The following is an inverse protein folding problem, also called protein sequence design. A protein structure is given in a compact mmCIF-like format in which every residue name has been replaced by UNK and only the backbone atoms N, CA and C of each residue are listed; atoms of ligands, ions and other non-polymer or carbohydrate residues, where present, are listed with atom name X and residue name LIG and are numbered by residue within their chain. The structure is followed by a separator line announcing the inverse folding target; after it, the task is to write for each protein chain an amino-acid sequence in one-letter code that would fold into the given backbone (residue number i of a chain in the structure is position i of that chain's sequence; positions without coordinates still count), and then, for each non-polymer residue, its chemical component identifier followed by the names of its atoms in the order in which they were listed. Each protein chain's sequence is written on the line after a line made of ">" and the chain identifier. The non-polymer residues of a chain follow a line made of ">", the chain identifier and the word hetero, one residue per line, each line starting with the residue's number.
data_IF_774809752244
#
_entry.id   IF_774809752244
#
_cell.length_a   1.000
_cell.length_b   1.000
_cell.length_c   1.000
_cell.angle_alpha   90.00
_cell.angle_beta   90.00
_cell.angle_gamma   90.00
#
_symmetry.space_group_name_H-M   'P 1'
#
loop_
_entity.id
_entity.type
_entity.pdbx_description
1 polymer ?
#
# COMPACT_ATOMS: atom_id res chain seq x y z
N UNK A 1 -32.45 36.56 0.16
CA UNK A 1 -32.52 35.83 0.98
C UNK A 1 -31.78 34.53 0.59
N UNK A 2 -30.57 34.17 1.39
CA UNK A 2 -29.42 33.78 0.75
C UNK A 2 -29.63 32.31 1.76
N UNK A 3 -30.84 31.52 0.90
CA UNK A 3 -30.86 30.17 1.78
C UNK A 3 -29.62 28.60 1.02
N UNK A 4 -28.27 28.96 2.50
CA UNK A 4 -27.87 27.52 2.49
C UNK A 4 -28.11 27.08 3.19
N UNK A 5 -28.43 25.80 2.22
CA UNK A 5 -29.32 24.70 2.90
C UNK A 5 -28.31 24.07 3.47
N UNK A 6 -27.65 23.61 4.97
CA UNK A 6 -26.92 22.16 5.27
C UNK A 6 -27.47 21.19 4.83
N UNK A 7 -27.19 20.75 3.26
CA UNK A 7 -27.10 18.72 3.48
C UNK A 7 -26.22 18.15 4.27
N UNK A 8 -26.91 17.81 5.40
CA UNK A 8 -26.13 16.78 6.44
C UNK A 8 -25.85 15.55 5.13
N UNK A 9 -24.77 15.22 4.78
CA UNK A 9 -23.55 14.31 4.77
C UNK A 9 -24.45 12.74 5.10
N UNK A 10 -25.39 12.18 4.42
CA UNK A 10 -26.40 11.00 4.57
C UNK A 10 -25.11 9.76 4.76
N UNK A 11 -25.18 8.98 5.83
CA UNK A 11 -24.18 7.84 5.79
C UNK A 11 -24.34 7.33 4.65
N UNK A 12 -23.17 6.90 3.89
CA UNK A 12 -23.04 5.79 3.09
C UNK A 12 -23.22 4.30 3.61
N UNK A 13 -24.69 3.22 2.72
CA UNK A 13 -24.58 2.29 3.41
C UNK A 13 -23.29 1.12 3.74
N UNK A 14 -23.61 0.59 4.05
CA UNK A 14 -22.79 -0.87 4.51
C UNK A 14 -22.32 -1.48 2.88
N UNK A 15 -21.16 -2.12 2.91
CA UNK A 15 -21.39 -3.53 1.94
C UNK A 15 -22.00 -4.56 1.82
N UNK A 16 -23.12 -4.91 1.00
CA UNK A 16 -23.65 -5.64 1.09
C UNK A 16 -22.17 -7.40 0.94
N UNK A 17 -23.39 -8.33 0.95
CA UNK A 17 -22.55 -9.95 1.16
C UNK A 17 -22.18 -9.74 -0.29
N UNK A 18 -22.81 -9.51 -1.43
CA UNK A 18 -22.75 -9.85 -2.82
C UNK A 18 -22.36 -9.14 -3.54
N UNK A 19 -22.11 -7.57 -2.78
CA UNK A 19 -20.57 -6.66 -3.31
C UNK A 19 -19.33 -6.68 -2.54
N UNK A 20 -19.50 -7.68 -1.88
CA UNK A 20 -17.89 -7.97 -1.64
C UNK A 20 -17.42 -9.02 -1.96
N UNK A 21 -17.90 -10.02 -2.53
CA UNK A 21 -17.74 -10.95 -3.22
C UNK A 21 -17.31 -11.06 -4.52
N UNK A 22 -18.15 -9.88 -5.32
CA UNK A 22 -17.66 -8.91 -6.67
C UNK A 22 -16.74 -8.50 -6.73
N UNK A 23 -16.31 -7.50 -5.54
CA UNK A 23 -15.11 -6.91 -5.59
C UNK A 23 -14.01 -7.81 -5.39
N UNK A 24 -14.11 -8.87 -4.53
CA UNK A 24 -13.13 -9.87 -4.81
C UNK A 24 -12.67 -10.82 -5.93
N UNK A 25 -13.67 -11.22 -6.23
CA UNK A 25 -13.57 -11.91 -7.66
C UNK A 25 -13.22 -11.00 -9.03
N UNK A 26 -13.59 -9.82 -8.79
CA UNK A 26 -12.86 -8.86 -9.56
C UNK A 26 -11.65 -8.34 -9.43
N UNK A 27 -10.67 -8.29 -8.02
CA UNK A 27 -9.41 -8.20 -7.61
C UNK A 27 -9.10 -9.76 -8.49
N UNK A 28 -9.43 -10.66 -7.96
CA UNK A 28 -8.80 -12.12 -8.39
C UNK A 28 -8.32 -12.51 -10.15
N UNK A 29 -9.51 -11.92 -10.63
CA UNK A 29 -8.98 -12.20 -11.54
C UNK A 29 -8.62 -11.59 -12.67
N UNK A 30 -8.61 -10.13 -12.74
CA UNK A 30 -8.22 -8.90 -13.41
C UNK A 30 -6.91 -8.10 -12.48
N UNK A 31 -6.40 -8.03 -11.42
CA UNK A 31 -5.91 -6.97 -11.20
C UNK A 31 -4.70 -7.78 -10.01
N UNK A 32 -4.91 -8.79 -9.21
CA UNK A 32 -4.57 -9.81 -8.03
C UNK A 32 -2.70 -9.25 -8.65
N UNK A 33 -2.15 -9.51 -9.55
CA UNK A 33 -0.73 -9.78 -9.90
C UNK A 33 -0.22 -8.26 -9.17
N UNK A 34 -1.12 -7.21 -9.98
CA UNK A 34 -0.31 -5.86 -9.55
C UNK A 34 -0.17 -5.63 -8.64
N UNK A 35 -1.36 -4.99 -7.58
CA UNK A 35 -1.98 -5.04 -6.16
C UNK A 35 -1.28 -5.62 -5.36
N UNK A 36 -0.62 -7.19 -5.49
CA UNK A 36 0.02 -8.38 -4.75
C UNK A 36 1.92 -7.80 -4.52
N UNK A 37 2.03 -7.18 -6.07
CA UNK A 37 3.30 -6.68 -6.23
C UNK A 37 4.15 -5.78 -5.01
N UNK A 38 5.25 -6.47 -4.43
CA UNK A 38 5.48 -5.82 -2.90
C UNK A 38 6.81 -4.84 -3.17
N UNK A 39 7.15 -4.49 -4.35
CA UNK A 39 8.15 -3.93 -4.92
C UNK A 39 7.75 -2.65 -4.71
N UNK A 40 8.85 -2.25 -3.81
CA UNK A 40 8.65 -0.50 -3.48
C UNK A 40 9.26 0.29 -4.71
N UNK A 41 8.42 1.16 -5.65
CA UNK A 41 8.63 1.71 -6.43
C UNK A 41 7.86 2.42 -6.46
N UNK A 42 8.42 4.18 -6.52
CA UNK A 42 7.25 5.09 -6.82
C UNK A 42 6.52 5.62 -8.16
N UNK A 43 6.91 4.46 -9.20
CA UNK A 43 6.19 4.12 -10.41
C UNK A 43 4.78 2.88 -9.98
N UNK A 44 5.29 2.07 -9.24
CA UNK A 44 4.02 1.09 -8.74
C UNK A 44 3.39 1.50 -8.04
N UNK A 45 3.58 2.32 -7.17
CA UNK A 45 2.48 3.30 -6.49
C UNK A 45 1.58 4.17 -7.18
N UNK A 46 2.03 4.38 -8.54
CA UNK A 46 0.97 5.47 -9.43
C UNK A 46 0.15 4.24 -9.66
N UNK A 47 0.60 3.67 -10.75
CA UNK A 47 0.14 2.35 -11.37
C UNK A 47 -0.61 1.55 -10.08
N UNK A 48 -0.43 1.30 -8.80
CA UNK A 48 -1.64 0.79 -8.01
C UNK A 48 -2.79 1.85 -7.78
N UNK A 49 -2.64 2.90 -8.06
CA UNK A 49 -3.48 3.88 -7.85
C UNK A 49 -4.61 4.11 -8.76
N UNK A 50 -3.89 4.44 -10.38
CA UNK A 50 -4.57 3.68 -11.26
C UNK A 50 -5.46 2.72 -11.12
N UNK A 51 -5.42 1.59 -10.48
CA UNK A 51 -5.73 0.28 -10.92
C UNK A 51 -7.24 0.18 -10.06
N UNK A 52 -6.56 1.51 -8.79
CA UNK A 52 -7.85 1.62 -7.73
C UNK A 52 -8.94 2.20 -8.27
N UNK A 53 -8.44 3.17 -9.60
CA UNK A 53 -9.72 3.61 -10.28
C UNK A 53 -10.19 2.79 -11.69
N UNK A 54 -9.73 1.92 -11.93
CA UNK A 54 -10.26 0.88 -12.69
C UNK A 54 -11.09 0.51 -12.17
N UNK A 55 -11.07 -0.78 -11.10
CA UNK A 55 -11.77 -1.24 -10.33
C UNK A 55 -12.95 -0.60 -10.19
N UNK A 56 -12.78 0.91 -9.71
CA UNK A 56 -14.30 1.69 -9.02
C UNK A 56 -14.77 1.50 -10.61
N UNK A 57 -14.15 1.75 -11.75
CA UNK A 57 -15.15 2.00 -13.48
C UNK A 57 -15.42 0.34 -12.86
N UNK A 58 -15.15 -0.77 -12.95
CA UNK A 58 -15.49 -1.68 -13.55
C UNK A 58 -16.49 -2.53 -12.12
N UNK A 59 -16.24 -2.08 -11.20
CA UNK A 59 -16.73 -2.68 -10.04
C UNK A 59 -18.67 -2.06 -9.89
N UNK A 60 -18.39 -0.65 -10.47
CA UNK A 60 -19.78 0.47 -10.36
C UNK A 60 -20.50 -0.03 -11.94
N UNK A 61 -19.74 -0.63 -12.66
CA UNK A 61 -20.65 -0.85 -13.89
C UNK A 61 -20.86 -2.59 -13.79
N UNK A 62 -20.32 -3.25 -13.14
CA UNK A 62 -20.49 -4.61 -12.82
C UNK A 62 -21.51 -5.20 -11.69
N UNK A 63 -21.69 -4.37 -10.49
CA UNK A 63 -22.17 -4.48 -9.58
C UNK A 63 -23.79 -4.37 -9.73
N UNK A 64 -24.67 -4.98 -9.21
CA UNK A 64 -26.64 -4.51 -9.04
C UNK A 64 -26.19 -2.99 -7.85
N UNK A 65 -25.83 -2.34 -8.17
CA UNK A 65 -25.38 -1.03 -7.36
C UNK A 65 -26.38 -0.05 -7.34
N UNK A 66 -26.66 0.12 -6.16
CA UNK A 66 -28.12 1.20 -6.16
C UNK A 66 -26.82 2.56 -5.61
N UNK A 67 -25.51 2.61 -5.19
CA UNK A 67 -24.60 3.23 -4.68
C UNK A 67 -23.41 3.15 -5.44
N UNK A 68 -22.78 4.42 -5.76
CA UNK A 68 -21.78 4.39 -5.73
C UNK A 68 -20.43 4.66 -4.98
N UNK A 69 -19.64 3.56 -5.24
CA UNK A 69 -18.66 3.47 -4.10
C UNK A 69 -16.86 3.70 -4.95
N UNK A 70 -16.26 4.59 -4.46
CA UNK A 70 -15.17 5.71 -4.35
C UNK A 70 -14.32 4.39 -4.18
N UNK A 71 -12.93 4.04 -5.44
CA UNK A 71 -11.75 3.78 -5.24
C UNK A 71 -11.06 3.51 -3.76
N UNK A 72 -11.30 4.57 -2.76
CA UNK A 72 -10.57 4.49 -1.39
C UNK A 72 -11.56 3.46 -0.76
N UNK A 73 -12.61 3.66 -0.90
CA UNK A 73 -13.71 2.74 -0.05
C UNK A 73 -13.44 1.16 -0.37
N UNK A 74 -13.48 0.88 -1.52
CA UNK A 74 -13.18 -0.45 -2.57
C UNK A 74 -12.31 -0.70 -1.63
N UNK A 75 -10.78 0.09 -2.16
CA UNK A 75 -9.42 -0.27 -1.50
C UNK A 75 -9.43 -0.64 0.00
N UNK A 76 -10.12 0.04 0.89
CA UNK A 76 -9.93 0.47 2.25
C UNK A 76 -10.58 -1.13 2.72
N UNK A 77 -12.09 -1.71 2.01
CA UNK A 77 -12.63 -2.74 2.03
C UNK A 77 -11.79 -4.00 1.94
N UNK A 78 -10.99 -4.06 0.47
CA UNK A 78 -9.88 -5.11 0.52
C UNK A 78 -8.88 -5.08 1.91
N UNK A 79 -8.64 -3.72 2.27
CA UNK A 79 -7.12 -3.82 3.47
C UNK A 79 -8.07 -4.41 4.44
N UNK A 80 -9.04 -4.33 4.47
CA UNK A 80 -9.79 -4.99 6.01
C UNK A 80 -10.19 -6.64 5.80
N UNK A 81 -10.24 -6.71 4.78
CA UNK A 81 -10.62 -8.03 4.57
C UNK A 81 -9.69 -8.97 4.48
N UNK A 82 -8.27 -8.61 4.10
CA UNK A 82 -7.02 -8.83 4.03
C UNK A 82 -6.90 -9.32 5.48
N UNK A 83 -6.90 -8.09 6.45
CA UNK A 83 -6.70 -7.83 7.67
C UNK A 83 -7.54 -9.32 8.75
N UNK A 84 -8.61 -9.12 8.25
CA UNK A 84 -9.48 -10.10 8.79
C UNK A 84 -9.32 -11.60 8.36
N UNK A 85 -8.30 -11.71 7.74
CA UNK A 85 -8.42 -13.12 7.23
C UNK A 85 -7.06 -13.22 7.89
N UNK A 86 -6.28 -13.06 7.72
CA UNK A 86 -4.48 -13.15 8.60
C UNK A 86 -5.25 -13.29 10.01
N UNK A 87 -5.84 -12.27 10.67
CA UNK A 87 -6.70 -12.14 12.01
C UNK A 87 -7.08 -14.03 12.21
N UNK A 88 -7.91 -14.55 11.76
CA UNK A 88 -8.82 -15.64 11.59
C UNK A 88 -7.57 -16.70 11.44
N UNK A 89 -6.36 -16.86 10.57
CA UNK A 89 -6.13 -17.57 10.70
C UNK A 89 -4.64 -17.64 11.44
N UNK A 90 -4.15 -17.16 12.36
CA UNK A 90 -3.58 -16.94 13.38
C UNK A 90 -3.75 -17.22 14.67
N UNK A 91 -5.55 -16.98 14.86
CA UNK A 91 -5.96 -16.97 16.11
C UNK A 91 -6.10 -18.81 16.11
N UNK A 92 -6.64 -19.08 14.91
CA UNK A 92 -6.75 -20.60 14.60
C UNK A 92 -5.27 -21.60 14.76
N UNK A 93 -4.03 -20.94 14.13
CA UNK A 93 -3.07 -21.22 14.33
C UNK A 93 -2.50 -21.50 15.61
N UNK A 94 -2.40 -20.19 16.71
CA UNK A 94 -2.62 -20.35 17.99
C UNK A 94 -3.05 -21.13 19.07
N UNK A 95 -4.47 -21.57 18.53
CA UNK A 95 -5.47 -22.68 19.03
C UNK A 95 -4.97 -23.89 19.18
N UNK A 96 -3.94 -24.34 17.45
CA UNK A 96 -3.70 -25.86 17.64
C UNK A 96 -2.38 -25.37 18.22
N UNK A 97 -1.58 -24.58 19.09
CA UNK A 97 -0.69 -25.12 19.84
C UNK A 97 -0.66 -24.83 21.18
N UNK A 98 -2.32 -24.91 21.59
CA UNK A 98 -2.51 -24.74 22.88
C UNK A 98 -2.39 -26.69 23.65
N UNK A 99 -1.54 -26.79 25.03
CA UNK A 99 -1.61 -28.15 24.66
C UNK A 99 -2.10 -28.62 26.10
N UNK A 100 -3.17 -27.58 26.39
CA UNK A 100 -3.80 -27.82 28.03
C UNK A 100 -4.47 -29.05 27.98
N UNK A 101 -4.42 -30.10 27.47
CA UNK A 101 -5.15 -30.94 27.46
C UNK A 101 -7.25 -31.03 27.09
N UNK A 102 -7.37 -29.52 26.22
CA UNK A 102 -8.19 -29.51 26.18
C UNK A 102 -9.05 -30.27 24.97
N UNK A 103 -9.91 -30.60 24.55
CA UNK A 103 -10.59 -30.96 23.04
C UNK A 103 -9.96 -30.34 22.16
N UNK A 104 -9.70 -30.75 21.22
CA UNK A 104 -8.88 -30.41 19.96
C UNK A 104 -9.59 -29.10 19.27
N UNK A 105 -8.84 -28.37 18.59
CA UNK A 105 -9.79 -27.18 18.04
C UNK A 105 -10.68 -27.30 16.69
N UNK A 106 -11.58 -26.85 16.44
CA UNK A 106 -12.81 -27.27 16.09
C UNK A 106 -12.40 -26.45 14.51
N UNK A 107 -12.88 -27.32 13.22
CA UNK A 107 -11.92 -26.59 11.64
C UNK A 107 -12.83 -25.03 11.81
N UNK A 108 -11.69 -24.37 10.91
CA UNK A 108 -11.76 -23.59 10.61
C UNK A 108 -13.14 -23.42 9.61
N UNK A 109 -14.02 -22.10 10.51
CA UNK A 109 -15.42 -21.63 9.34
C UNK A 109 -14.45 -20.92 7.85
N UNK A 110 -14.07 -21.19 7.41
CA UNK A 110 -13.65 -20.47 5.78
C UNK A 110 -15.03 -19.81 4.79
N UNK A 111 -15.09 -18.63 4.72
CA UNK A 111 -16.16 -18.23 3.96
C UNK A 111 -15.67 -18.01 2.71
N UNK A 112 -16.81 -17.85 1.57
CA UNK A 112 -16.11 -17.79 0.24
C UNK A 112 -15.47 -16.76 -0.11
N UNK A 113 -15.40 -15.26 0.63
CA UNK A 113 -14.41 -14.56 0.15
C UNK A 113 -13.35 -15.03 0.76
N UNK A 114 -13.13 -15.49 2.00
CA UNK A 114 -11.66 -15.96 2.51
C UNK A 114 -11.00 -16.89 1.56
N UNK A 115 -11.59 -17.70 1.03
CA UNK A 115 -11.27 -18.47 -0.17
C UNK A 115 -10.72 -17.65 -0.94
N UNK A 116 -11.42 -17.05 -1.97
CA UNK A 116 -10.67 -16.17 -2.63
C UNK A 116 -9.52 -15.40 -2.31
N UNK A 117 -9.63 -14.49 -0.80
CA UNK A 117 -8.31 -13.98 -0.75
C UNK A 117 -7.39 -15.18 -0.25
N UNK A 118 -7.22 -16.05 0.02
CA UNK A 118 -6.30 -17.06 0.44
C UNK A 118 -5.21 -17.91 -0.79
N UNK A 119 -6.17 -17.37 -1.97
CA UNK A 119 -6.20 -17.18 -3.92
C UNK A 119 -5.11 -15.60 -3.58
N UNK A 120 -5.43 -14.77 -3.68
CA UNK A 120 -4.76 -13.43 -4.14
C UNK A 120 -3.54 -13.59 -2.79
N UNK A 121 -4.04 -13.39 -1.73
CA UNK A 121 -3.04 -12.90 -0.71
C UNK A 121 -1.74 -14.17 -0.59
N UNK A 122 -0.38 -13.45 -0.80
CA UNK A 122 0.59 -14.40 -0.94
C UNK A 122 0.56 -15.50 0.59
N UNK A 123 0.70 -16.74 0.13
CA UNK A 123 1.00 -17.84 1.37
C UNK A 123 1.50 -17.48 2.51
N UNK A 124 2.80 -17.05 2.63
CA UNK A 124 3.68 -16.77 3.29
C UNK A 124 3.84 -15.46 4.52
N UNK A 125 3.15 -14.65 3.61
CA UNK A 125 1.98 -13.96 4.32
C UNK A 125 0.83 -14.18 5.24
N UNK A 126 0.24 -15.57 5.22
CA UNK A 126 -0.73 -16.44 5.93
C UNK A 126 -0.07 -16.82 7.15
N UNK A 127 0.32 -17.75 6.58
CA UNK A 127 1.16 -19.12 7.63
C UNK A 127 2.76 -18.68 7.81
N UNK A 128 3.04 -17.50 7.95
CA UNK A 128 4.64 -17.38 8.19
C UNK A 128 5.44 -18.24 7.21
N UNK A 129 7.00 -17.87 7.66
CA UNK A 129 7.78 -18.86 7.09
C UNK A 129 7.47 -20.44 8.29
N UNK A 130 7.96 -21.14 7.17
CA UNK A 130 8.61 -22.63 8.01
C UNK A 130 9.76 -22.77 8.66
N UNK A 131 10.04 -22.85 9.79
CA UNK A 131 11.30 -22.49 10.20
C UNK A 131 11.73 -24.55 10.02
N UNK A 132 13.04 -24.51 9.49
CA UNK A 132 13.32 -26.18 8.97
C UNK A 132 14.27 -26.41 10.49
N UNK A 133 14.89 -25.64 11.52
CA UNK A 133 15.46 -25.78 12.34
C UNK A 133 15.04 -25.70 14.04
N UNK A 134 13.69 -25.81 14.10
CA UNK A 134 12.96 -25.81 15.27
C UNK A 134 13.21 -26.73 15.99
N UNK A 135 13.19 -26.83 17.19
CA UNK A 135 13.88 -28.18 18.05
C UNK A 135 12.29 -28.81 18.67
N UNK A 136 11.13 -28.14 17.79
CA UNK A 136 10.26 -28.66 18.20
C UNK A 136 9.09 -29.40 16.80
N UNK A 137 10.22 -29.44 15.34
CA UNK A 137 9.35 -29.95 14.46
C UNK A 137 9.08 -31.38 14.77
N UNK A 138 7.35 -31.68 15.31
CA UNK A 138 7.33 -33.11 15.38
C UNK A 138 7.08 -33.44 13.71
N UNK A 139 8.09 -34.35 13.31
CA UNK A 139 7.53 -35.26 11.99
C UNK A 139 6.27 -35.30 11.97
N UNK A 140 5.47 -34.50 10.83
CA UNK A 140 4.28 -35.38 10.50
C UNK A 140 4.66 -36.38 9.83
N UNK A 141 4.18 -37.62 10.57
CA UNK A 141 3.75 -39.02 9.71
C UNK A 141 3.34 -38.78 8.68
N UNK A 142 3.34 -38.37 7.53
CA UNK A 142 2.91 -38.36 6.32
C UNK A 142 3.32 -39.86 5.67
N UNK A 143 2.44 -40.65 5.62
CA UNK A 143 2.06 -41.56 5.29
C UNK A 143 3.34 -42.44 3.60
N UNK A 144 3.56 -42.98 3.98
CA UNK A 144 5.15 -43.01 2.97
C UNK A 144 4.66 -42.95 1.50
N UNK A 145 4.35 -42.40 0.22
CA UNK A 145 4.24 -42.08 -0.34
C UNK A 145 5.79 -42.27 -1.48
N UNK A 146 5.83 -42.83 -1.80
CA UNK A 146 7.10 -43.70 -2.41
C UNK A 146 7.68 -42.54 -3.47
N UNK A 147 8.90 -42.13 -3.41
CA UNK A 147 9.54 -41.33 -4.31
C UNK A 147 9.54 -41.56 -5.63
N UNK A 148 9.25 -41.90 -6.88
CA UNK A 148 9.55 -42.13 -7.81
C UNK A 148 10.33 -40.87 -8.31
N UNK A 149 11.52 -40.86 -9.18
CA UNK A 149 13.05 -40.46 -9.23
C UNK A 149 13.07 -39.82 -10.63
N UNK A 150 11.59 -38.72 -10.82
CA UNK A 150 11.44 -38.28 -11.99
C UNK A 150 11.31 -36.92 -11.87
N UNK A 151 11.49 -36.00 -10.95
CA UNK A 151 11.16 -34.16 -10.41
C UNK A 151 12.37 -33.43 -10.42
N UNK A 152 13.71 -34.03 -10.67
CA UNK A 152 14.90 -33.01 -10.99
C UNK A 152 15.18 -32.93 -12.13
N UNK A 153 14.06 -31.94 -12.81
CA UNK A 153 15.33 -31.23 -13.95
C UNK A 153 14.00 -30.02 -13.94
N UNK A 154 14.16 -28.54 -13.42
CA UNK A 154 13.39 -27.49 -14.53
C UNK A 154 14.08 -26.28 -12.90
N UNK A 155 15.36 -26.45 -12.91
CA UNK A 155 15.98 -24.96 -12.97
C UNK A 155 16.21 -24.55 -14.20
N UNK A 156 15.33 -24.08 -15.31
CA UNK A 156 15.38 -23.43 -16.49
C UNK A 156 14.89 -21.65 -16.41
N UNK A 157 16.35 -20.95 -15.94
CA UNK A 157 16.67 -20.03 -16.44
C UNK A 157 15.94 -19.39 -17.37
N UNK A 158 14.93 -18.81 -16.93
CA UNK A 158 14.01 -18.51 -18.73
C UNK A 158 15.28 -17.18 -18.77
N UNK A 159 15.91 -16.58 -19.23
CA UNK A 159 16.26 -15.34 -20.29
C UNK A 159 15.52 -15.43 -21.53
N UNK A 160 14.82 -14.02 -21.20
CA UNK A 160 13.82 -13.85 -22.44
C UNK A 160 13.27 -12.33 -22.71
N UNK A 161 14.35 -11.84 -23.70
CA UNK A 161 14.18 -11.25 -24.74
C UNK A 161 12.79 -9.92 -24.33
N UNK A 162 13.80 -8.74 -24.90
CA UNK A 162 12.92 -7.37 -24.65
C UNK A 162 11.68 -7.05 -25.66
N UNK A 163 10.59 -7.38 -25.10
CA UNK A 163 9.51 -7.08 -25.89
C UNK A 163 8.58 -5.69 -25.99
N UNK A 164 8.91 -5.01 -26.82
CA UNK A 164 8.49 -3.42 -27.61
C UNK A 164 7.28 -3.22 -26.64
N UNK A 165 7.16 -2.18 -25.63
CA UNK A 165 6.42 -1.32 -25.04
C UNK A 165 5.71 -0.73 -25.99
N UNK A 166 4.49 -0.63 -26.72
CA UNK A 166 3.27 0.02 -27.61
C UNK A 166 2.84 1.06 -26.71
N UNK A 167 3.16 2.12 -27.16
CA UNK A 167 2.54 3.93 -27.47
C UNK A 167 1.40 4.06 -27.18
N UNK A 168 1.00 4.86 -25.81
CA UNK A 168 -0.35 4.99 -25.90
C UNK A 168 -0.16 6.40 -25.64
N UNK A 169 -0.77 7.18 -26.39
CA UNK A 169 -0.48 8.91 -26.42
C UNK A 169 -1.20 9.14 -25.45
N UNK A 170 0.01 10.23 -25.30
CA UNK A 170 -1.14 11.08 -23.55
C UNK A 170 -1.75 12.51 -24.90
N UNK A 171 -2.63 12.85 -24.23
CA UNK A 171 -3.28 14.03 -24.80
C UNK A 171 -2.76 15.36 -23.78
N UNK A 172 -1.94 16.16 -23.96
CA UNK A 172 -2.40 16.57 -23.87
C UNK A 172 -3.00 18.14 -24.39
N UNK A 173 -3.96 18.47 -23.73
CA UNK A 173 -4.55 19.81 -24.04
C UNK A 173 -5.83 20.22 -22.91
N UNK A 174 -5.34 20.83 -21.79
CA UNK A 174 -6.22 21.95 -21.16
C UNK A 174 -5.48 22.55 -19.89
N UNK A 175 -4.46 23.18 -20.30
CA UNK A 175 -4.14 24.81 -19.16
C UNK A 175 -4.94 25.74 -19.61
N UNK A 176 -5.77 26.55 -18.81
CA UNK A 176 -6.15 28.03 -18.78
C UNK A 176 -7.60 27.82 -18.70
N UNK A 177 -8.03 27.72 -17.69
CA UNK A 177 -8.64 28.95 -16.91
C UNK A 177 -9.55 28.65 -15.68
N UNK A 178 -8.84 29.81 -14.66
CA UNK A 178 -9.91 30.27 -13.45
C UNK A 178 -9.31 29.65 -11.86
N UNK A 179 -8.76 30.37 -11.20
CA UNK A 179 -8.63 30.55 -10.02
C UNK A 179 -9.35 29.42 -8.86
N UNK A 180 -8.50 28.80 -8.32
CA UNK A 180 -8.11 28.42 -7.00
C UNK A 180 -8.53 29.41 -5.79
N UNK A 181 -9.42 29.91 -4.97
CA UNK A 181 -9.50 30.47 -4.07
C UNK A 181 -8.66 30.08 -2.54
N UNK A 182 -7.39 31.16 -2.55
CA UNK A 182 -6.25 31.52 -1.57
C UNK A 182 -7.62 31.09 0.12
N UNK A 183 -7.40 29.97 0.50
CA UNK A 183 -8.15 29.71 2.04
C UNK A 183 -7.05 30.41 2.66
N UNK A 184 -7.76 31.72 2.90
CA UNK A 184 -6.82 32.00 4.32
C UNK A 184 -7.66 31.55 5.52
N UNK A 185 -6.42 30.68 6.46
CA UNK A 185 -6.12 30.01 7.55
C UNK A 185 -7.23 31.28 8.76
N UNK A 186 -8.21 31.64 8.85
CA UNK A 186 -8.80 32.35 10.03
C UNK A 186 -8.25 31.13 11.38
N UNK A 187 -7.55 32.23 12.02
CA UNK A 187 -7.45 31.90 13.16
C UNK A 187 -8.13 31.78 13.72
N UNK A 188 -9.79 31.21 14.22
CA UNK A 188 -10.39 31.61 15.63
C UNK A 188 -9.85 31.06 16.86
N UNK A 189 -10.39 32.44 17.75
CA UNK A 189 -9.75 31.90 19.62
C UNK A 189 -10.60 30.85 19.76
N UNK A 190 -10.32 29.99 20.64
CA UNK A 190 -11.39 29.28 20.99
C UNK A 190 -12.22 29.77 22.13
N UNK A 191 -13.63 30.54 21.40
CA UNK A 191 -14.30 30.61 22.77
C UNK A 191 -15.56 29.31 22.48
N UNK A 192 -15.87 28.88 23.85
CA UNK A 192 -16.74 27.59 23.86
C UNK A 192 -16.94 26.68 24.33
N UNK A 193 -15.40 26.81 25.21
CA UNK A 193 -15.60 25.33 26.21
C UNK A 193 -16.73 25.45 27.40
N UNK A 194 -17.28 24.78 27.51
CA UNK A 194 -18.34 24.78 28.51
C UNK A 194 -17.52 23.73 29.65
N UNK A 195 -17.58 24.59 30.67
CA UNK A 195 -17.33 23.81 31.39
C UNK A 195 -18.24 22.47 32.30
N UNK A 196 -17.39 21.61 32.69
CA UNK A 196 -18.14 20.16 33.09
C UNK A 196 -18.72 20.20 33.89
N UNK A 197 -20.22 20.30 33.32
CA UNK A 197 -21.24 20.45 34.84
C UNK A 197 -20.99 19.03 35.07
N UNK A 198 -20.33 19.33 36.25
CA UNK A 198 -20.51 18.00 37.68
C UNK A 198 -20.34 18.71 38.95
N UNK A 199 -20.87 19.23 40.16
CA UNK A 199 -20.63 19.98 40.99
C UNK A 199 -20.72 18.57 42.49
N UNK A 200 -20.27 17.74 42.55
CA UNK A 200 -20.78 16.43 43.43
C UNK A 200 -19.40 15.58 43.51
N UNK A 201 -18.13 16.32 42.98
CA UNK A 201 -17.10 15.61 44.28
C UNK A 201 -16.34 16.32 45.17
N UNK A 202 -16.68 16.99 46.07
CA UNK A 202 -16.26 17.06 47.36
C UNK A 202 -15.74 16.25 47.81
N UNK A 203 -14.59 15.93 48.06
CA UNK A 203 -13.52 15.05 48.68
C UNK A 203 -13.64 15.43 50.20
N UNK A 204 -14.36 14.85 51.52
CA UNK A 204 -14.01 15.02 52.95
C UNK A 204 -12.58 14.83 53.33
N UNK A 205 -12.13 15.67 53.95
CA UNK A 205 -10.53 15.75 54.58
C UNK A 205 -11.00 14.07 55.04
N UNK A 206 -10.23 12.85 55.33
CA UNK A 206 -10.84 11.84 56.18
C UNK A 206 -9.98 11.63 57.52
N UNK A 207 -9.94 12.19 59.04
CA UNK A 207 -9.46 12.19 59.86
C UNK A 207 -8.38 11.05 60.01
N UNK A 208 -7.22 11.30 59.98
CA UNK A 208 -5.81 10.73 60.94
C UNK A 208 -6.52 9.42 61.58
N UNK A 209 -6.54 8.35 61.53
CA UNK A 209 -6.39 7.22 62.28
C UNK A 209 -5.59 6.66 62.42
N UNK A 210 -4.59 6.50 63.81
CA UNK A 210 -3.56 6.13 64.00
C UNK A 210 -3.50 3.72 64.02
N UNK A 211 -1.93 3.52 63.28
CA UNK A 211 -1.96 2.19 64.21
C UNK A 211 -2.38 2.01 65.12
N UNK A 212 -2.62 0.90 65.60
CA UNK A 212 -3.01 -0.15 66.90
C UNK A 212 -1.22 -0.62 66.80
N UNK A 213 -0.44 -0.14 68.28
CA UNK A 213 0.86 -0.99 68.79
C UNK A 213 0.92 -1.98 69.05
N UNK A 214 1.62 -3.04 68.47
CA UNK A 214 1.65 -4.35 68.93
C UNK A 214 3.18 -4.89 69.43
N UNK A 215 3.66 -4.96 70.69
CA UNK A 215 4.83 -4.53 71.19
C UNK A 215 5.14 -6.41 70.66
N UNK A 216 6.55 -6.51 70.46
CA UNK A 216 6.97 -7.86 70.84
C UNK A 216 8.88 -7.32 71.06
N UNK A 217 9.49 -7.99 72.00
CA UNK A 217 10.83 -7.29 72.68
C UNK A 217 11.83 -7.61 72.07
N UNK A 218 12.61 -6.31 72.11
CA UNK A 218 14.31 -7.31 71.58
C UNK A 218 14.95 -7.18 72.92
N UNK A 219 15.96 -8.58 72.46
CA UNK A 219 17.30 -7.96 73.32
C UNK A 219 18.47 -7.63 72.46
N UNK A 220 18.86 -6.77 73.45
CA UNK A 220 20.06 -6.14 72.88
C UNK A 220 21.56 -6.61 73.00
N UNK A 221 22.28 -6.86 71.49
CA UNK A 221 23.71 -6.48 71.63
C UNK A 221 24.34 -5.89 70.84
N UNK A 222 25.48 -4.98 71.02
CA UNK A 222 26.27 -3.95 70.16
C UNK A 222 26.05 -3.49 69.01
N UNK A 223 26.37 -2.02 69.15
CA UNK A 223 26.63 -1.11 67.58
C UNK A 223 28.16 -1.15 67.42
N UNK A 224 28.06 -0.90 66.34
CA UNK A 224 28.81 0.49 65.24
C UNK A 224 28.23 0.12 64.14
N UNK A 225 27.78 1.42 63.76
CA UNK A 225 28.00 2.54 61.93
C UNK A 225 28.20 1.12 61.16
N UNK A 226 27.46 0.58 60.36
CA UNK A 226 27.47 0.53 58.83
C UNK A 226 26.05 1.19 58.27
N UNK A 227 26.07 2.58 57.36
CA UNK A 227 25.22 3.76 56.64
C UNK A 227 24.47 2.13 55.31
N UNK A 228 23.60 1.57 55.81
CA UNK A 228 23.19 0.98 54.55
C UNK A 228 21.48 1.89 53.98
N UNK A 229 22.08 2.74 53.24
CA UNK A 229 21.35 3.46 52.15
C UNK A 229 20.12 2.80 51.57
N UNK A 230 19.04 2.47 51.64
CA UNK A 230 18.27 2.13 50.64
C UNK A 230 18.29 2.86 49.67
N UNK A 231 18.14 2.09 48.65
CA UNK A 231 18.32 2.49 46.67
C UNK A 231 16.98 3.05 46.71
N UNK A 232 17.20 4.28 46.74
CA UNK A 232 15.97 5.15 46.60
C UNK A 232 15.60 4.78 44.78
N UNK A 233 14.03 4.18 44.82
CA UNK A 233 13.08 4.26 43.86
C UNK A 233 13.93 5.16 42.62
N UNK A 234 14.56 4.34 41.37
CA UNK A 234 14.47 5.24 40.72
C UNK A 234 13.63 6.50 39.38
N UNK A 235 13.36 7.53 40.01
CA UNK A 235 12.41 8.63 39.24
C UNK A 235 13.01 8.19 37.63
N UNK A 236 12.31 7.71 37.07
CA UNK A 236 12.20 7.91 35.12
C UNK A 236 12.45 9.37 34.87
N UNK A 237 13.47 9.95 34.90
CA UNK A 237 13.34 11.07 34.67
C UNK A 237 13.38 10.95 33.14
N UNK A 238 11.78 11.47 32.83
CA UNK A 238 11.73 11.77 31.31
C UNK A 238 13.23 12.43 30.64
N UNK A 239 13.32 11.96 29.76
CA UNK A 239 14.68 13.06 28.83
C UNK A 239 13.75 14.39 28.35
N UNK A 240 13.97 15.11 29.68
CA UNK A 240 13.84 16.54 29.52
C UNK A 240 15.16 16.56 28.62
N UNK A 241 15.04 16.51 26.79
CA UNK A 241 16.03 16.52 25.78
C UNK A 241 16.17 18.43 25.48
N UNK A 242 16.68 19.28 26.46
CA UNK A 242 16.80 20.07 26.17
C UNK A 242 17.07 20.39 24.75
N UNK A 243 15.95 21.19 24.19
CA UNK A 243 15.98 21.44 23.23
C UNK A 243 17.18 22.68 22.73
N UNK A 244 18.46 22.33 22.25
CA UNK A 244 19.84 23.32 22.26
C UNK A 244 18.84 24.08 21.02
N UNK A 245 19.24 25.45 21.27
CA UNK A 245 18.82 26.55 20.61
C UNK A 245 19.87 26.66 19.96
N UNK A 246 20.01 26.02 18.26
CA UNK A 246 21.04 26.22 17.79
C UNK A 246 21.43 27.64 17.53
N UNK A 247 22.65 27.92 17.62
CA UNK A 247 23.42 29.17 17.66
C UNK A 247 23.26 29.45 16.02
N UNK A 248 23.09 31.23 15.72
CA UNK A 248 22.91 31.79 14.78
C UNK A 248 23.90 31.37 13.53
N UNK A 249 24.88 30.61 14.07
CA UNK A 249 26.31 30.09 13.09
C UNK A 249 26.04 28.56 12.31
N UNK A 250 25.03 28.05 13.85
CA UNK A 250 24.77 26.36 13.13
C UNK A 250 23.82 26.31 12.06
N UNK A 251 22.39 27.41 12.36
CA UNK A 251 21.75 27.78 11.40
C UNK A 251 22.48 28.52 9.90
N UNK A 252 23.05 29.18 9.71
CA UNK A 252 23.93 29.34 9.05
C UNK A 252 24.65 28.42 7.91
N UNK A 253 25.40 27.64 8.62
CA UNK A 253 25.99 26.42 8.09
C UNK A 253 24.36 25.16 7.31
N UNK A 254 23.32 25.02 8.07
CA UNK A 254 22.45 24.16 7.67
C UNK A 254 21.26 25.06 6.32
N UNK A 255 21.96 26.21 6.19
CA UNK A 255 20.93 27.17 5.05
C UNK A 255 21.71 27.00 3.72
N UNK A 256 23.39 27.16 4.18
CA UNK A 256 24.11 26.63 2.81
C UNK A 256 24.15 25.84 2.10
N UNK A 257 23.84 24.18 3.11
CA UNK A 257 23.96 23.00 2.99
C UNK A 257 22.68 23.15 1.92
N UNK A 258 21.37 22.93 2.35
CA UNK A 258 20.28 23.50 1.59
C UNK A 258 20.31 23.84 0.31
N UNK A 259 21.10 25.39 0.03
CA UNK A 259 21.27 25.73 -1.01
C UNK A 259 22.01 25.01 -1.91
N UNK A 260 23.37 24.09 -1.38
CA UNK A 260 23.78 23.30 -2.30
C UNK A 260 23.36 22.08 -2.65
N UNK A 261 22.40 21.81 -1.73
CA UNK A 261 21.16 20.29 -2.44
C UNK A 261 20.29 20.82 -3.37
N UNK A 262 19.70 22.26 -3.15
CA UNK A 262 18.65 22.67 -4.03
C UNK A 262 19.31 22.51 -5.46
N UNK A 263 20.86 22.90 -5.93
CA UNK A 263 21.50 23.64 -6.97
C UNK A 263 21.87 21.89 -7.26
N UNK A 264 22.24 20.61 -6.91
CA UNK A 264 22.21 19.45 -7.26
C UNK A 264 20.94 19.22 -7.80
N UNK A 265 20.15 19.09 -6.92
CA UNK A 265 18.65 18.46 -7.64
C UNK A 265 18.13 18.92 -9.14
N UNK A 266 18.45 20.34 -8.60
CA UNK A 266 18.06 21.28 -10.45
C UNK A 266 19.20 20.33 -11.19
N UNK A 267 20.43 20.49 -10.82
CA UNK A 267 21.53 19.56 -11.80
C UNK A 267 20.85 18.41 -12.54
N UNK A 268 20.52 17.45 -11.41
CA UNK A 268 19.97 16.02 -11.74
C UNK A 268 18.84 15.91 -12.61
N UNK A 269 17.69 16.94 -12.35
CA UNK A 269 16.59 17.27 -12.96
C UNK A 269 16.67 17.42 -14.87
N UNK A 270 18.01 18.37 -14.46
CA UNK A 270 18.11 18.93 -15.86
C UNK A 270 18.65 17.88 -16.84
N UNK A 271 20.01 16.84 -16.10
CA UNK A 271 20.23 15.97 -16.63
C UNK A 271 19.70 14.78 -17.18
N UNK A 272 18.64 15.04 -16.47
CA UNK A 272 17.34 13.84 -16.78
C UNK A 272 16.62 14.50 -17.61
N UNK A 273 16.56 16.00 -17.65
CA UNK A 273 15.60 16.17 -18.91
C UNK A 273 16.27 16.23 -20.47
N UNK A 274 17.03 16.44 -20.59
CA UNK A 274 18.09 16.43 -21.52
C UNK A 274 18.38 14.83 -22.15
N UNK A 275 18.24 13.82 -21.15
CA UNK A 275 18.27 12.39 -21.73
C UNK A 275 16.83 12.05 -22.35
N UNK A 276 16.25 12.61 -21.76
CA UNK A 276 14.29 12.40 -21.88
C UNK A 276 14.34 12.87 -23.65
N UNK A 277 14.48 14.24 -23.30
CA UNK A 277 14.69 14.85 -24.83
C UNK A 277 15.70 14.41 -25.90
N UNK A 278 16.84 13.47 -25.51
CA UNK A 278 17.85 12.75 -26.54
C UNK A 278 16.97 11.42 -27.46
N UNK A 279 16.57 10.64 -25.88
CA UNK A 279 15.32 9.39 -26.73
C UNK A 279 14.39 9.85 -27.38
N UNK A 280 13.41 11.01 -26.91
CA UNK A 280 11.90 11.56 -27.90
C UNK A 280 12.85 11.93 -29.28
N UNK A 281 13.83 12.61 -29.47
CA UNK A 281 14.43 13.24 -30.30
C UNK A 281 14.87 12.08 -31.28
N UNK A 282 15.27 11.06 -30.83
CA UNK A 282 15.74 9.28 -31.24
C UNK A 282 14.31 8.77 -32.17
N UNK A 283 13.23 8.36 -31.06
CA UNK A 283 11.94 7.70 -31.53
C UNK A 283 11.31 8.79 -32.56
N UNK A 284 11.14 9.94 -32.60
CA UNK A 284 10.87 11.24 -33.59
C UNK A 284 11.84 10.29 -35.12
N UNK A 285 12.85 10.32 -35.13
CA UNK A 285 13.71 10.16 -36.12
C UNK A 285 13.10 8.95 -36.85
N UNK A 286 13.43 7.49 -36.02
CA UNK A 286 12.96 6.22 -36.29
C UNK A 286 11.37 6.30 -37.14
N UNK A 287 10.47 7.09 -35.95
CA UNK A 287 9.25 7.31 -36.87
C UNK A 287 9.31 8.10 -38.38
N UNK A 288 9.95 8.70 -38.66
CA UNK A 288 9.95 9.40 -39.76
C UNK A 288 10.97 8.65 -41.25
N UNK A 289 11.84 7.94 -40.76
CA UNK A 289 12.32 6.66 -41.39
C UNK A 289 11.07 5.75 -42.00
N UNK A 290 10.54 4.88 -40.76
CA UNK A 290 9.33 4.33 -40.73
C UNK A 290 8.06 4.32 -41.55
N UNK A 291 7.95 5.83 -41.58
CA UNK A 291 7.09 6.74 -42.54
C UNK A 291 7.36 6.32 -44.22
N UNK A 292 8.76 6.90 -44.56
CA UNK A 292 9.69 6.79 -45.35
C UNK A 292 9.25 5.37 -46.13
N UNK A 293 9.75 4.59 -45.23
CA UNK A 293 9.45 3.35 -45.79
C UNK A 293 8.16 2.95 -46.08
N UNK A 294 7.23 3.21 -45.53
CA UNK A 294 6.18 2.62 -45.70
C UNK A 294 5.56 3.82 -47.10
N UNK A 295 5.71 4.75 -47.52
CA UNK A 295 5.21 5.46 -48.85
C UNK A 295 5.89 5.24 -50.10
N UNK A 296 7.37 4.68 -49.53
CA UNK A 296 8.31 3.97 -50.71
C UNK A 296 7.33 2.45 -50.90
N UNK A 297 6.99 1.94 -49.98
CA UNK A 297 6.34 0.39 -50.36
C UNK A 297 4.95 0.72 -51.24
N UNK A 298 4.83 1.87 -50.51
CA UNK A 298 3.06 2.36 -51.72
C UNK A 298 3.18 2.86 -53.17
N UNK A 299 4.08 3.39 -52.59
CA UNK A 299 4.82 3.72 -54.22
C UNK A 299 5.61 2.97 -55.54
N UNK A 300 5.94 1.56 -54.68
CA UNK A 300 6.26 0.29 -55.36
C UNK A 300 5.03 -0.49 -55.72
N UNK A 301 4.17 -0.72 -55.07
CA UNK A 301 2.72 -1.43 -55.41
C UNK A 301 1.85 -0.78 -56.30
N UNK A 302 1.83 0.82 -56.15
CA UNK A 302 1.58 1.42 -57.54
C UNK A 302 2.13 1.31 -58.63
N UNK A 303 3.18 1.01 -58.69
CA UNK A 303 4.21 0.83 -60.57
C UNK A 303 3.86 -0.33 -60.67
N UNK A 304 3.21 -1.52 -59.92
CA UNK A 304 3.28 -2.85 -59.96
C UNK A 304 2.19 -3.06 -60.80
N UNK A 305 1.22 -2.15 -59.86
CA UNK A 305 -0.16 -2.18 -60.53
C UNK A 305 -0.63 -1.95 -62.02
N UNK A 306 0.03 -0.51 -62.15
CA UNK A 306 0.05 -0.09 -63.75
C UNK A 306 1.11 -0.24 -64.70
N UNK A 307 2.07 -1.47 -63.81
CA UNK A 307 2.41 -2.61 -65.04
C UNK A 307 1.52 -3.70 -65.24
N UNK A 308 0.68 -4.17 -64.08
CA UNK A 308 0.08 -5.14 -64.61
C UNK A 308 -1.17 -4.60 -65.59
N UNK A 309 -1.93 -3.80 -65.12
CA UNK A 309 -2.78 -2.50 -66.02
C UNK A 309 -2.30 -2.61 -67.60
N UNK A 310 -1.23 -2.05 -67.80
CA UNK A 310 -0.40 -2.42 -69.37
C UNK A 310 -0.40 -3.43 -70.03
N UNK A 311 -0.27 -4.37 -69.30
CA UNK A 311 0.64 -6.04 -69.73
C UNK A 311 -0.84 -6.10 -70.17
N UNK A 312 -2.18 -6.02 -69.31
CA UNK A 312 -3.73 -6.16 -69.77
C UNK A 312 -3.80 -5.78 -71.02
N UNK A 313 -3.93 -4.58 -71.37
CA UNK A 313 -4.21 -3.44 -72.55
C UNK A 313 -3.83 -4.17 -73.36
N UNK A 314 -2.20 -4.60 -73.43
CA UNK A 314 -1.35 -5.17 -74.32
C UNK A 314 -2.09 -6.59 -74.96
N UNK A 315 -2.47 -7.60 -74.44
CA UNK A 315 -2.77 -8.81 -74.34
C UNK A 315 -4.33 -8.49 -75.06
N UNK A 316 -5.27 -7.46 -74.21
CA UNK A 316 -6.61 -7.31 -75.30
C UNK A 316 -5.98 -6.64 -76.06
N UNK A 317 -5.31 -5.94 -76.91
CA UNK A 317 -5.15 -5.79 -78.48
C UNK A 317 -4.74 -6.66 -79.18
N UNK A 318 -3.71 -7.51 -78.45
CA UNK A 318 -3.27 -8.93 -79.40
C UNK A 318 -4.18 -9.95 -79.88
N UNK A 319 -5.20 -9.65 -79.22
CA UNK A 319 -6.10 -10.70 -78.80
C UNK A 319 -8.09 -10.06 -79.70
N UNK A 320 -7.68 -8.96 -80.71
CA UNK A 320 -8.57 -7.79 -81.09
C UNK A 320 -7.90 -8.05 -82.55
#
# INVERSE_FOLDING_TARGET
>A
MNQNREQTVKRIPNFTKSEKECLMNLILNNYAATLENKKTNRVNMQEKNEIWKRIECDFNSKAPLVHYRSAEQLRRLYENKKKELRKKLAEHKKQTYLTGGGPPPTDIKVDAIDKILMQIVNKKSLSGFSVEYDSDIVDEAEPIRKKSKEDEIEDVIYEFEASEFKDIDIIENIIENEQCPKSISKRCPPQGFQKPLNEKLKVQPTLKVMPPTLSLSCVSTSGTSNSNKTPKFSARRRPTGGVKTLTSSDFAEKYVLLDKRSILVEKQIEQITEQQYFVREEQKRKLKIFQQQEDNLNLEKEERKMKIELLQLEINKKKS
#
